data_IF_268887488384
#
_entry.id   IF_268887488384
#
_cell.length_a   1.000
_cell.length_b   1.000
_cell.length_c   1.000
_cell.angle_alpha   90.00
_cell.angle_beta   90.00
_cell.angle_gamma   90.00
#
_symmetry.space_group_name_H-M   'P 1'
#
loop_
_entity.id
_entity.type
_entity.pdbx_description
1 polymer ?
#
# COMPACT_ATOMS: atom_id res chain seq x y z
N UNK A 1 12.76 -3.21 8.25
CA UNK A 1 13.24 -3.96 6.92
C UNK A 1 13.35 -5.08 6.94
N UNK A 2 13.38 -5.48 5.33
CA UNK A 2 13.60 -6.98 5.78
C UNK A 2 14.16 -7.07 4.15
N UNK A 3 15.40 -7.65 4.21
CA UNK A 3 16.65 -7.18 3.38
C UNK A 3 16.38 -8.49 2.17
N UNK A 4 17.05 -7.83 1.33
CA UNK A 4 16.79 -8.58 -0.06
C UNK A 4 17.47 -10.05 0.42
N UNK A 5 16.23 -11.31 -0.25
CA UNK A 5 16.73 -12.66 -0.50
C UNK A 5 15.82 -13.34 1.02
N UNK A 6 15.57 -12.55 1.90
CA UNK A 6 14.92 -13.11 3.21
C UNK A 6 13.43 -13.80 2.40
N UNK A 7 13.35 -14.71 2.97
CA UNK A 7 11.87 -15.20 3.35
C UNK A 7 10.77 -14.83 4.48
N UNK A 8 9.65 -14.47 4.35
CA UNK A 8 9.10 -13.97 5.83
C UNK A 8 7.91 -14.22 5.53
N UNK A 9 6.87 -14.54 6.78
CA UNK A 9 5.73 -14.95 6.70
C UNK A 9 5.44 -13.64 7.35
N UNK A 10 3.67 -12.76 7.55
CA UNK A 10 3.05 -12.03 7.87
C UNK A 10 1.56 -13.31 8.71
N UNK A 11 1.87 -13.25 10.06
CA UNK A 11 0.79 -14.38 10.48
C UNK A 11 -0.36 -13.48 11.40
N UNK A 12 -1.06 -14.37 11.45
CA UNK A 12 -2.22 -13.06 12.74
C UNK A 12 -3.85 -13.65 12.26
N UNK A 13 -4.55 -13.61 12.91
CA UNK A 13 -5.59 -13.77 13.01
C UNK A 13 -6.83 -13.67 11.61
N UNK A 14 -7.73 -13.89 11.27
CA UNK A 14 -8.96 -13.45 9.95
C UNK A 14 -9.41 -11.79 10.38
N UNK A 15 -8.83 -11.29 9.15
CA UNK A 15 -9.60 -9.24 9.39
C UNK A 15 -8.12 -8.72 10.15
N UNK A 16 -7.33 -9.46 10.63
CA UNK A 16 -6.12 -8.48 11.25
C UNK A 16 -5.36 -7.82 10.16
N UNK A 17 -5.81 -7.50 9.04
CA UNK A 17 -5.08 -6.83 7.46
C UNK A 17 -3.98 -7.03 7.31
N UNK A 18 -3.82 -8.68 6.93
CA UNK A 18 -2.40 -8.74 6.49
C UNK A 18 -2.59 -8.87 5.07
N UNK A 19 -3.67 -8.77 4.22
CA UNK A 19 -4.17 -8.40 2.84
C UNK A 19 -3.79 -7.62 2.57
N UNK A 20 -4.27 -6.48 3.29
CA UNK A 20 -3.94 -4.74 3.41
C UNK A 20 -2.74 -4.59 3.76
N UNK A 21 -1.73 -5.44 3.95
CA UNK A 21 -0.79 -4.90 4.15
C UNK A 21 0.15 -5.32 2.75
N UNK A 22 -0.24 -6.39 2.62
CA UNK A 22 0.48 -6.79 1.35
C UNK A 22 0.01 -5.85 -0.31
N UNK A 23 -1.43 -5.10 0.01
CA UNK A 23 -2.00 -4.66 -0.88
C UNK A 23 -1.21 -3.18 -0.82
N UNK A 24 -0.99 -2.83 0.54
CA UNK A 24 -0.20 -1.40 0.75
C UNK A 24 1.18 -1.41 -0.01
N UNK A 25 2.34 -2.78 0.41
CA UNK A 25 2.93 -3.05 -0.26
C UNK A 25 2.82 -2.65 -1.83
N UNK A 26 2.38 -3.74 -2.23
CA UNK A 26 1.77 -3.34 -3.79
C UNK A 26 1.30 -1.92 -4.53
N UNK A 27 0.98 -0.86 -3.23
CA UNK A 27 0.27 0.54 -3.91
C UNK A 27 -0.96 0.24 -4.31
N UNK A 28 -1.83 -0.73 -4.28
CA UNK A 28 -3.17 -0.81 -4.29
C UNK A 28 -3.83 -0.83 -3.70
N UNK A 29 -3.61 -0.20 -2.19
CA UNK A 29 -3.95 0.80 -0.99
C UNK A 29 -3.63 1.71 -0.27
N UNK A 30 -4.31 2.73 -0.05
CA UNK A 30 -3.52 3.82 0.59
C UNK A 30 -3.41 3.83 2.28
N UNK A 31 -2.58 4.70 2.33
CA UNK A 31 -2.31 4.95 3.85
C UNK A 31 -2.70 5.91 3.93
N UNK A 32 -2.76 6.48 5.78
CA UNK A 32 -3.06 7.81 5.99
C UNK A 32 -2.00 8.33 6.51
N UNK A 33 -1.01 7.90 7.15
CA UNK A 33 0.26 8.54 7.79
C UNK A 33 1.38 7.05 7.59
N UNK A 34 2.85 7.83 8.12
CA UNK A 34 4.00 6.90 7.61
C UNK A 34 4.75 7.24 6.28
N UNK A 35 5.22 6.08 6.20
CA UNK A 35 6.07 5.67 4.63
C UNK A 35 6.31 3.94 4.52
N UNK A 36 6.19 3.46 2.95
CA UNK A 36 6.70 2.08 2.98
C UNK A 36 8.05 2.43 2.05
N UNK A 37 8.45 1.62 2.03
CA UNK A 37 9.92 1.58 0.72
C UNK A 37 10.35 0.20 0.53
N UNK A 38 10.03 0.61 -0.75
CA UNK A 38 10.90 -0.93 -1.04
C UNK A 38 11.85 -1.06 -2.39
N UNK A 39 12.63 -1.43 -2.36
CA UNK A 39 13.71 -2.03 -3.06
C UNK A 39 14.58 -0.36 -3.16
N UNK A 40 14.43 1.03 -2.15
CA UNK A 40 14.81 1.71 -2.45
C UNK A 40 13.92 3.04 -2.58
N UNK A 41 12.93 2.63 -3.40
CA UNK A 41 11.96 3.38 -3.81
C UNK A 41 10.60 3.56 -2.75
N UNK A 42 10.32 4.99 -2.62
CA UNK A 42 8.98 5.01 -1.53
C UNK A 42 7.64 4.56 -2.47
N UNK A 43 6.84 3.96 -1.57
CA UNK A 43 5.27 3.60 -2.45
C UNK A 43 4.19 4.35 -2.23
N UNK A 44 4.00 5.21 -3.46
CA UNK A 44 3.31 6.53 -3.65
C UNK A 44 1.52 6.12 -2.61
N UNK A 45 1.71 7.55 -1.76
CA UNK A 45 0.09 7.31 -1.07
C UNK A 45 -0.70 7.44 -2.26
N UNK A 46 -0.93 6.79 -3.57
CA UNK A 46 -2.36 6.89 -4.29
C UNK A 46 -3.26 7.87 -4.03
N UNK A 47 -3.13 9.14 -3.93
CA UNK A 47 -4.57 10.21 -3.70
C UNK A 47 -5.50 9.81 -5.62
N UNK A 48 -6.68 8.40 -4.66
CA UNK A 48 -7.73 8.63 -6.17
C UNK A 48 -8.02 10.20 -6.45
N UNK A 49 -7.20 10.20 -7.55
CA UNK A 49 -8.05 11.08 -8.57
C UNK A 49 -9.01 10.77 -9.05
N UNK A 50 -10.31 10.49 -8.24
CA UNK A 50 -11.58 10.68 -9.33
C UNK A 50 -11.67 12.00 -10.04
N UNK A 51 -11.39 12.12 -11.08
CA UNK A 51 -12.14 13.44 -11.84
C UNK A 51 -13.27 13.71 -12.68
N UNK A 52 -14.04 14.24 -11.90
CA UNK A 52 -15.08 13.55 -13.04
C UNK A 52 -15.20 14.81 -14.30
N UNK A 53 -15.65 13.83 -15.21
CA UNK A 53 -15.55 14.24 -16.42
C UNK A 53 -17.02 15.64 -16.61
N UNK A 54 -18.16 15.35 -16.52
CA UNK A 54 -19.06 16.02 -16.38
C UNK A 54 -19.39 16.97 -15.53
N UNK A 55 -18.56 18.16 -14.49
CA UNK A 55 -19.07 19.03 -13.75
C UNK A 55 -18.89 20.35 -14.67
N UNK A 56 -19.37 20.81 -15.73
CA UNK A 56 -19.77 21.90 -16.31
C UNK A 56 -21.31 21.82 -16.24
N UNK A 57 -21.32 23.49 -15.29
CA UNK A 57 -22.77 24.35 -15.93
C UNK A 57 -22.24 25.11 -16.96
#
# INVERSE_FOLDING_TARGET
>A
SIPQGQKVALIGPSGSGKSTVLRLIKGLENYQQGSIEVAGETVPARKSRWHWPGGGK
#
